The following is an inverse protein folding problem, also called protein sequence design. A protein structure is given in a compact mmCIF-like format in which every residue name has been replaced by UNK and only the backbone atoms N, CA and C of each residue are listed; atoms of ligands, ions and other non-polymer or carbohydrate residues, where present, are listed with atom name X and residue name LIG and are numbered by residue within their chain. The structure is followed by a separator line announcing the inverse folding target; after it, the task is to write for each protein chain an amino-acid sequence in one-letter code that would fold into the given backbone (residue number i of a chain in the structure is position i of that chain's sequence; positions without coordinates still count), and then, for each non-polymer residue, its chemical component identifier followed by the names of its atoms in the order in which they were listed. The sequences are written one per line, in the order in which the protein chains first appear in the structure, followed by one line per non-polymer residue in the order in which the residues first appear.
data_IF_660015545711
#
_entry.id   IF_660015545711
#
_cell.length_a   1.000
_cell.length_b   1.000
_cell.length_c   1.000
_cell.angle_alpha   90.00
_cell.angle_beta   90.00
_cell.angle_gamma   90.00
#
_symmetry.space_group_name_H-M   'P 1'
#
loop_
_entity.id
_entity.type
_entity.pdbx_description
1 polymer ?
#
# COMPACT_ATOMS: atom_id res chain seq x y z
N UNK A 1 -48.76 -24.57 12.57
CA UNK A 1 -49.13 -25.14 14.05
C UNK A 1 -48.58 -26.27 14.14
N UNK A 2 -47.96 -26.67 15.66
CA UNK A 2 -46.71 -27.71 15.69
C UNK A 2 -45.62 -27.29 15.82
N UNK A 3 -45.01 -26.88 16.42
CA UNK A 3 -44.48 -27.34 17.97
C UNK A 3 -43.65 -28.25 18.14
N UNK A 4 -42.37 -28.23 18.81
CA UNK A 4 -41.72 -29.24 19.89
C UNK A 4 -40.85 -30.14 19.30
N UNK A 5 -39.69 -30.20 19.87
CA UNK A 5 -38.71 -29.57 21.09
C UNK A 5 -37.33 -30.00 21.21
N UNK A 6 -36.93 -28.94 22.01
CA UNK A 6 -36.51 -29.26 23.30
C UNK A 6 -35.43 -30.54 23.43
N UNK A 7 -34.01 -30.51 23.89
CA UNK A 7 -33.37 -31.77 24.46
C UNK A 7 -32.17 -31.11 24.83
N UNK A 8 -31.70 -31.28 25.89
CA UNK A 8 -30.69 -30.76 26.78
C UNK A 8 -29.20 -31.61 26.71
N UNK A 9 -28.44 -30.53 27.52
CA UNK A 9 -27.40 -30.83 28.16
C UNK A 9 -26.79 -32.66 29.11
N UNK A 10 -25.39 -32.81 28.25
CA UNK A 10 -24.61 -33.23 29.81
C UNK A 10 -23.02 -32.96 29.58
N UNK A 11 -22.42 -32.91 30.43
CA UNK A 11 -21.43 -32.45 30.65
C UNK A 11 -20.43 -33.61 31.06
N UNK A 12 -19.47 -33.66 30.63
CA UNK A 12 -18.48 -35.17 31.44
C UNK A 12 -16.91 -35.12 30.62
N UNK A 13 -16.33 -34.21 31.77
CA UNK A 13 -14.84 -35.10 31.91
C UNK A 13 -13.86 -35.03 30.97
N UNK A 14 -12.17 -34.87 31.50
CA UNK A 14 -11.13 -34.37 30.26
C UNK A 14 -10.12 -35.25 29.93
N UNK A 15 -9.80 -35.03 28.99
CA UNK A 15 -8.19 -35.28 28.79
C UNK A 15 -8.12 -36.36 27.66
N UNK A 16 -8.07 -36.23 26.34
CA UNK A 16 -6.62 -36.92 25.45
C UNK A 16 -6.76 -35.85 24.41
N UNK A 17 -5.41 -35.34 23.64
CA UNK A 17 -4.91 -34.60 23.18
C UNK A 17 -5.04 -34.85 21.45
N UNK A 18 -5.85 -34.33 20.73
CA UNK A 18 -5.72 -34.25 19.48
C UNK A 18 -5.37 -32.69 18.62
N UNK A 19 -4.50 -33.20 17.76
CA UNK A 19 -3.77 -32.42 16.95
C UNK A 19 -4.29 -32.14 16.00
N UNK A 20 -4.61 -30.38 16.01
CA UNK A 20 -5.71 -29.78 15.34
C UNK A 20 -5.02 -29.65 13.78
N UNK A 21 -5.61 -30.39 13.09
CA UNK A 21 -5.52 -30.87 11.53
C UNK A 21 -6.39 -29.72 11.29
N UNK A 22 -5.78 -28.39 10.54
CA UNK A 22 -7.16 -26.99 9.75
C UNK A 22 -7.45 -27.90 8.74
N UNK A 23 -8.60 -27.97 8.67
CA UNK A 23 -9.66 -28.32 7.16
C UNK A 23 -8.85 -26.60 6.67
N UNK A 24 -7.83 -27.02 5.79
CA UNK A 24 -7.78 -25.18 4.64
C UNK A 24 -9.48 -25.50 4.19
N UNK A 25 -9.56 -23.79 4.32
CA UNK A 25 -10.71 -23.76 3.21
C UNK A 25 -9.88 -23.21 2.23
N UNK A 26 -10.04 -23.97 1.13
CA UNK A 26 -8.99 -23.17 -0.67
C UNK A 26 -9.39 -21.88 -0.47
N UNK A 27 -7.81 -21.11 -0.87
CA UNK A 27 -7.79 -19.83 -0.84
C UNK A 27 -8.83 -19.37 -2.66
N UNK A 28 -8.87 -20.43 -3.16
CA UNK A 28 -9.27 -20.25 -5.15
C UNK A 28 -10.85 -19.58 -5.05
N UNK A 29 -12.07 -19.58 -3.98
CA UNK A 29 -13.04 -18.90 -4.13
C UNK A 29 -13.35 -17.51 -3.67
N UNK A 30 -12.46 -17.10 -2.34
CA UNK A 30 -12.47 -15.54 -1.91
C UNK A 30 -11.55 -15.08 -2.87
N UNK A 31 -10.83 -15.18 -3.78
CA UNK A 31 -9.80 -14.05 -4.50
C UNK A 31 -10.64 -13.65 -5.45
N UNK A 32 -11.72 -14.77 -6.24
CA UNK A 32 -12.41 -14.14 -7.72
C UNK A 32 -13.35 -13.12 -6.96
N UNK A 33 -14.41 -13.53 -5.73
CA UNK A 33 -15.08 -11.95 -5.33
C UNK A 33 -14.36 -11.17 -4.89
N UNK A 34 -13.25 -11.24 -4.84
CA UNK A 34 -12.34 -9.80 -4.61
C UNK A 34 -12.02 -9.43 -5.90
N UNK A 35 -11.11 -9.77 -6.95
CA UNK A 35 -11.60 -8.62 -7.86
C UNK A 35 -12.35 -8.01 -9.24
N UNK A 36 -13.86 -8.83 -8.99
CA UNK A 36 -15.01 -8.40 -9.46
C UNK A 36 -15.30 -7.20 -8.11
N UNK A 37 -15.06 -7.67 -6.87
CA UNK A 37 -15.56 -6.57 -6.25
C UNK A 37 -14.58 -5.09 -6.86
N UNK A 38 -13.36 -5.00 -7.05
CA UNK A 38 -12.45 -3.94 -7.37
C UNK A 38 -12.86 -3.65 -8.53
N UNK A 39 -12.88 -4.40 -9.56
CA UNK A 39 -13.85 -3.37 -10.87
C UNK A 39 -15.62 -2.87 -10.33
N UNK A 40 -16.11 -3.55 -9.52
CA UNK A 40 -17.54 -3.16 -9.65
C UNK A 40 -17.31 -1.80 -8.85
N UNK A 41 -16.78 -2.06 -7.83
CA UNK A 41 -15.94 -0.69 -6.83
C UNK A 41 -15.36 0.52 -7.71
N UNK A 42 -14.67 0.20 -8.53
CA UNK A 42 -13.96 1.31 -9.88
C UNK A 42 -14.97 1.89 -10.08
N UNK A 43 -15.55 1.38 -10.87
CA UNK A 43 -17.19 1.54 -11.81
C UNK A 43 -18.03 2.21 -11.04
N UNK A 44 -18.37 1.82 -9.96
CA UNK A 44 -19.68 2.87 -8.83
C UNK A 44 -19.42 3.72 -8.48
N UNK A 45 -17.97 4.02 -8.49
CA UNK A 45 -17.62 5.17 -7.72
C UNK A 45 -16.95 6.09 -8.61
N UNK A 46 -16.95 5.92 -10.02
CA UNK A 46 -17.50 7.32 -11.20
C UNK A 46 -18.24 7.78 -10.80
N UNK A 47 -19.69 7.20 -9.92
CA UNK A 47 -20.61 8.05 -9.37
C UNK A 47 -21.19 8.72 -8.25
N UNK A 48 -19.82 8.59 -7.18
CA UNK A 48 -19.90 8.71 -5.84
C UNK A 48 -18.44 8.76 -5.26
N UNK A 49 -17.86 9.91 -5.48
CA UNK A 49 -17.42 10.62 -4.62
C UNK A 49 -16.93 12.18 -4.57
N UNK A 50 -17.98 13.57 -4.47
CA UNK A 50 -17.02 14.68 -4.24
C UNK A 50 -16.49 14.85 -2.79
N UNK A 51 -15.63 13.99 -2.39
CA UNK A 51 -14.11 14.49 -1.64
C UNK A 51 -13.33 14.78 -2.47
N UNK A 52 -13.17 16.07 -2.67
CA UNK A 52 -11.77 16.39 -3.46
C UNK A 52 -10.38 15.99 -2.38
N UNK A 53 -10.18 14.81 -2.53
CA UNK A 53 -8.85 14.02 -2.22
C UNK A 53 -7.88 15.36 -2.75
N UNK A 54 -7.10 16.46 -2.21
CA UNK A 54 -6.11 17.27 -2.91
C UNK A 54 -4.96 16.25 -2.94
N UNK A 55 -4.72 15.00 -3.24
CA UNK A 55 -3.19 14.59 -2.77
C UNK A 55 -2.28 15.18 -3.87
N UNK A 56 -0.90 15.58 -3.08
CA UNK A 56 0.35 16.06 -3.58
C UNK A 56 1.46 14.98 -3.90
N UNK A 57 1.81 14.82 -4.95
CA UNK A 57 2.88 14.20 -4.98
C UNK A 57 4.44 14.29 -6.16
N UNK A 58 5.32 14.63 -5.49
CA UNK A 58 6.76 15.41 -6.39
C UNK A 58 6.50 17.01 -6.23
N UNK A 59 5.54 17.77 -5.35
CA UNK A 59 5.58 18.60 -4.99
C UNK A 59 6.28 19.29 -4.50
N UNK A 60 6.97 20.70 -4.87
CA UNK A 60 8.71 21.71 -4.11
C UNK A 60 8.00 22.98 -3.46
N UNK A 61 8.52 22.91 -1.54
CA UNK A 61 7.90 23.65 -1.06
C UNK A 61 8.87 24.56 -0.71
N UNK A 62 9.62 25.96 -0.34
CA UNK A 62 10.77 26.46 -0.22
C UNK A 62 10.56 28.20 0.13
N UNK A 63 9.36 29.19 -0.41
CA UNK A 63 9.17 30.51 0.05
C UNK A 63 8.20 30.63 1.02
N UNK A 64 8.77 30.71 2.19
CA UNK A 64 8.05 30.86 3.84
C UNK A 64 7.78 32.38 4.11
N UNK A 65 6.82 32.41 5.04
CA UNK A 65 6.94 33.83 5.29
C UNK A 65 7.76 34.28 5.88
N UNK A 66 8.15 35.71 6.43
CA UNK A 66 9.53 35.96 6.95
C UNK A 66 8.97 35.99 8.44
N UNK A 67 7.79 36.26 8.95
CA UNK A 67 7.49 35.51 10.39
C UNK A 67 7.40 34.40 10.95
N UNK A 68 7.82 32.97 9.75
CA UNK A 68 7.46 32.11 10.12
C UNK A 68 9.36 31.02 9.62
N UNK A 69 10.11 32.31 10.63
CA UNK A 69 11.62 31.69 10.32
C UNK A 69 11.74 30.66 10.80
N UNK A 70 11.45 29.94 12.10
CA UNK A 70 11.79 28.87 12.47
C UNK A 70 12.30 27.26 11.48
N UNK A 71 12.71 26.30 12.10
CA UNK A 71 12.79 25.23 11.35
C UNK A 71 11.86 24.20 12.06
N UNK A 72 11.25 23.60 10.59
CA UNK A 72 10.16 22.78 10.76
C UNK A 72 11.16 20.96 10.26
N UNK A 73 11.86 21.01 10.18
CA UNK A 73 12.51 19.96 9.83
C UNK A 73 13.71 19.11 10.83
N UNK A 74 13.60 18.36 10.99
CA UNK A 74 14.62 17.07 12.07
C UNK A 74 15.66 16.59 11.18
N UNK A 75 17.27 16.06 11.23
CA UNK A 75 18.07 15.41 11.14
C UNK A 75 18.13 14.11 11.38
N UNK A 76 18.65 13.15 10.79
CA UNK A 76 18.96 11.52 11.74
C UNK A 76 19.07 11.53 13.30
N UNK A 77 19.48 12.42 14.02
CA UNK A 77 19.62 12.65 15.21
C UNK A 77 18.75 13.58 16.04
N UNK A 78 17.59 13.69 15.42
CA UNK A 78 16.85 14.30 15.94
C UNK A 78 16.82 16.19 16.12
N UNK A 79 17.82 16.71 15.50
CA UNK A 79 18.56 18.18 15.49
C UNK A 79 17.59 18.99 14.76
N UNK A 80 17.49 20.07 15.18
CA UNK A 80 16.37 20.86 14.13
C UNK A 80 17.89 20.90 13.08
N UNK A 81 17.04 21.58 12.01
CA UNK A 81 17.88 21.71 10.62
C UNK A 81 17.76 22.86 10.58
N UNK A 82 18.48 24.04 11.14
CA UNK A 82 18.90 25.36 10.93
C UNK A 82 19.46 26.24 10.13
N UNK A 83 20.59 25.64 10.05
CA UNK A 83 21.65 26.26 8.98
C UNK A 83 21.49 26.58 7.99
N UNK A 84 20.60 26.73 7.20
CA UNK A 84 20.35 27.21 5.66
C UNK A 84 18.97 28.10 5.72
N UNK A 85 18.71 28.32 7.31
CA UNK A 85 17.68 29.49 6.72
C UNK A 85 16.15 29.31 6.18
N UNK A 86 15.17 29.91 6.94
CA UNK A 86 13.37 29.29 6.90
C UNK A 86 13.62 29.34 4.99
N UNK A 87 13.89 29.26 4.34
CA UNK A 87 14.21 29.38 2.36
C UNK A 87 14.50 27.75 2.09
N UNK A 88 15.01 26.66 3.28
CA UNK A 88 15.05 25.44 2.68
C UNK A 88 14.09 25.30 1.93
N UNK A 89 14.36 24.26 0.55
CA UNK A 89 13.41 23.63 0.12
C UNK A 89 13.28 21.95 0.65
N UNK A 90 11.87 22.10 0.69
CA UNK A 90 11.11 20.58 0.82
C UNK A 90 11.03 19.73 -0.88
N UNK A 91 10.41 18.54 -0.02
CA UNK A 91 9.76 18.01 -1.51
C UNK A 91 8.80 17.22 -0.75
N UNK A 92 7.47 16.65 -1.59
CA UNK A 92 6.75 16.44 -0.68
C UNK A 92 6.58 14.99 -1.27
N UNK A 93 6.92 13.73 -0.73
CA UNK A 93 6.60 12.74 -1.86
C UNK A 93 5.46 12.22 -1.74
N UNK A 94 4.23 12.87 -0.80
CA UNK A 94 3.42 12.16 -0.69
C UNK A 94 2.29 12.74 0.50
N UNK A 95 1.35 13.44 -0.15
CA UNK A 95 0.22 14.10 1.10
C UNK A 95 -1.15 13.76 1.34
N UNK A 96 -2.14 13.56 1.91
CA UNK A 96 -3.57 13.66 1.81
C UNK A 96 -3.97 14.60 3.09
N UNK A 97 -4.16 13.98 4.39
CA UNK A 97 -4.59 14.76 5.01
C UNK A 97 -3.33 15.37 5.87
N UNK A 98 -2.04 14.56 5.76
CA UNK A 98 -1.07 14.94 6.64
C UNK A 98 0.17 15.28 5.33
N UNK A 99 1.06 16.26 5.27
CA UNK A 99 2.24 16.20 4.76
C UNK A 99 3.43 15.67 4.89
N UNK A 100 4.07 14.57 4.11
CA UNK A 100 5.09 13.39 4.27
C UNK A 100 6.70 14.42 3.17
N UNK A 101 7.18 14.83 3.99
CA UNK A 101 8.34 15.86 3.24
C UNK A 101 9.76 15.41 3.69
N UNK A 102 10.57 15.58 2.53
CA UNK A 102 12.12 15.26 2.63
C UNK A 102 12.91 16.92 2.44
N UNK A 103 13.52 16.96 3.38
CA UNK A 103 14.67 18.35 3.28
C UNK A 103 15.82 17.79 1.85
N UNK A 104 15.94 18.98 0.82
CA UNK A 104 16.57 18.96 -0.11
C UNK A 104 17.97 20.37 0.40
N UNK A 105 18.95 20.26 0.07
CA UNK A 105 20.29 20.85 0.36
C UNK A 105 20.76 21.33 -1.09
N UNK A 106 21.57 22.03 -1.18
CA UNK A 106 22.38 22.53 -2.13
C UNK A 106 23.55 21.67 -1.58
N UNK A 107 24.78 21.17 -2.41
CA UNK A 107 26.26 20.78 -2.16
C UNK A 107 27.10 21.89 -2.34
N UNK A 108 27.86 22.27 -1.22
CA UNK A 108 28.62 23.17 -1.64
C UNK A 108 29.98 22.35 -1.40
N UNK A 109 31.26 23.19 -1.69
CA UNK A 109 32.52 22.97 -1.23
C UNK A 109 32.76 22.55 0.36
N UNK A 110 31.95 23.10 1.08
CA UNK A 110 32.07 22.93 2.76
C UNK A 110 31.61 21.57 2.90
N UNK A 111 30.69 21.30 2.50
CA UNK A 111 29.73 20.11 2.92
C UNK A 111 29.89 18.86 2.17
N UNK A 112 30.51 19.00 0.77
CA UNK A 112 29.95 17.89 -0.22
C UNK A 112 30.97 16.52 0.31
N UNK A 113 31.87 16.48 1.26
CA UNK A 113 32.46 15.18 1.49
C UNK A 113 31.66 14.13 2.49
N UNK A 114 31.13 15.19 3.11
CA UNK A 114 29.88 14.54 4.26
C UNK A 114 29.10 14.08 3.53
N UNK A 115 28.23 15.36 2.88
CA UNK A 115 26.72 14.50 1.91
C UNK A 115 27.01 13.48 1.04
N UNK A 116 28.23 13.52 -0.06
CA UNK A 116 28.51 12.69 -0.80
C UNK A 116 28.50 11.13 -0.21
N UNK A 117 28.96 10.73 1.69
CA UNK A 117 29.58 9.95 2.36
C UNK A 117 28.24 9.35 2.22
N UNK A 118 27.06 10.01 3.28
CA UNK A 118 25.77 9.40 3.14
C UNK A 118 24.69 8.95 2.53
N UNK A 119 25.17 7.72 2.44
CA UNK A 119 24.00 6.65 1.67
C UNK A 119 22.89 6.71 1.34
N UNK A 120 22.26 7.33 2.62
CA UNK A 120 20.52 7.82 2.67
C UNK A 120 20.31 8.69 2.10
N UNK A 121 21.55 9.87 1.11
CA UNK A 121 21.16 10.98 0.19
C UNK A 121 21.06 10.49 -1.23
N UNK A 122 20.00 10.98 -1.75
CA UNK A 122 19.82 11.13 -3.46
C UNK A 122 20.71 12.29 -3.81
N UNK A 123 21.54 12.41 -5.03
CA UNK A 123 22.18 13.46 -4.94
C UNK A 123 21.52 14.06 -6.91
N UNK A 124 21.58 15.08 -7.17
CA UNK A 124 21.07 15.42 -8.32
C UNK A 124 21.73 16.44 -9.02
N UNK A 125 22.27 16.57 -10.03
CA UNK A 125 23.26 17.32 -10.69
C UNK A 125 22.74 18.83 -10.82
N UNK A 126 21.06 18.65 -11.25
CA UNK A 126 20.11 19.46 -11.27
C UNK A 126 19.10 19.69 -10.40
N UNK A 127 18.86 20.83 -9.81
CA UNK A 127 17.75 21.32 -8.40
C UNK A 127 16.32 20.19 -8.81
N UNK A 128 15.77 20.74 -7.53
CA UNK A 128 14.13 20.25 -7.88
C UNK A 128 13.02 21.17 -8.65
N UNK A 129 13.94 22.33 -9.05
CA UNK A 129 12.87 23.29 -10.26
C UNK A 129 13.82 22.90 -11.66
N UNK A 130 14.74 22.23 -11.93
CA UNK A 130 15.39 22.05 -13.21
C UNK A 130 16.33 22.89 -13.45
N UNK A 131 16.80 23.71 -12.19
CA UNK A 131 18.22 24.62 -12.02
C UNK A 131 19.51 23.60 -12.70
N UNK A 132 20.28 24.36 -12.82
CA UNK A 132 21.87 23.40 -12.76
C UNK A 132 22.60 24.11 -11.71
N UNK A 133 22.02 23.21 -10.78
CA UNK A 133 22.44 23.63 -9.00
C UNK A 133 21.93 22.02 -8.32
N UNK A 134 23.91 21.52 -8.14
CA UNK A 134 23.80 20.15 -7.24
C UNK A 134 23.33 20.00 -6.40
N UNK A 135 22.28 19.22 -5.84
CA UNK A 135 21.43 19.24 -4.93
C UNK A 135 21.31 17.52 -4.15
N UNK A 136 21.35 17.46 -2.84
CA UNK A 136 21.25 16.56 -2.30
C UNK A 136 19.81 16.51 -1.12
N UNK A 137 18.43 15.14 -1.51
CA UNK A 137 17.61 14.86 -0.80
C UNK A 137 17.57 14.19 0.05
N UNK A 138 17.65 14.50 1.16
CA UNK A 138 17.89 13.51 2.66
C UNK A 138 16.85 12.53 2.77
N UNK A 139 17.17 10.87 2.45
CA UNK A 139 15.68 10.07 2.17
C UNK A 139 16.05 9.52 3.90
N UNK A 140 16.89 9.74 4.80
CA UNK A 140 17.12 8.85 6.05
C UNK A 140 15.78 9.36 7.15
N UNK A 141 15.04 10.93 6.89
CA UNK A 141 14.16 10.97 7.78
C UNK A 141 12.78 11.75 6.72
N UNK A 142 11.89 11.47 7.52
CA UNK A 142 10.33 11.49 6.86
C UNK A 142 10.63 12.75 8.22
N UNK A 143 9.75 14.07 7.53
CA UNK A 143 9.42 14.91 8.80
C UNK A 143 7.81 14.83 7.76
N UNK A 144 6.73 14.86 9.36
CA UNK A 144 5.17 15.18 9.19
C UNK A 144 4.67 16.20 9.91
N UNK A 145 3.65 16.58 8.69
CA UNK A 145 2.90 17.88 9.48
C UNK A 145 1.31 17.77 8.63
N UNK A 146 0.33 18.15 10.02
CA UNK A 146 -0.88 18.49 9.49
C UNK A 146 -0.65 19.27 8.16
N UNK A 147 -1.40 19.35 6.98
CA UNK A 147 -1.37 20.00 5.81
C UNK A 147 -1.65 21.20 5.66
N UNK A 148 -2.33 21.73 6.42
CA UNK A 148 -3.22 23.02 6.34
C UNK A 148 -2.47 23.72 7.50
N UNK A 149 -1.77 23.23 8.23
CA UNK A 149 -0.51 23.82 9.08
C UNK A 149 0.66 23.93 8.22
N UNK A 150 1.09 22.85 7.17
CA UNK A 150 1.96 23.23 6.42
C UNK A 150 2.01 24.32 5.51
N UNK A 151 0.95 24.31 4.91
CA UNK A 151 0.54 24.88 3.79
C UNK A 151 0.47 26.76 4.33
N UNK A 152 0.00 26.65 5.43
CA UNK A 152 -0.37 28.13 5.54
C UNK A 152 1.05 28.74 5.74
N UNK A 153 2.43 28.27 6.30
CA UNK A 153 3.57 28.36 6.62
C UNK A 153 4.53 28.96 4.90
N UNK A 154 4.12 29.06 3.49
CA UNK A 154 4.15 29.76 2.49
C UNK A 154 3.51 30.44 1.54
N UNK A 155 4.35 31.23 0.96
CA UNK A 155 3.79 32.47 0.45
C UNK A 155 3.24 31.65 -0.79
N UNK A 156 1.44 32.03 -0.68
CA UNK A 156 0.75 30.99 -1.98
C UNK A 156 0.80 31.20 -3.46
N UNK A 157 1.69 32.56 -3.91
CA UNK A 157 1.36 33.05 -5.32
C UNK A 157 3.16 32.67 -5.11
N UNK A 158 4.26 31.76 -4.55
CA UNK A 158 5.38 31.95 -4.97
C UNK A 158 5.77 30.97 -6.58
N UNK A 159 6.35 31.04 -6.94
CA UNK A 159 7.09 30.26 -7.88
C UNK A 159 7.41 29.18 -7.48
N UNK A 160 7.91 29.07 -6.03
CA UNK A 160 8.89 28.33 -5.44
C UNK A 160 8.18 27.18 -5.00
N UNK A 161 7.06 27.45 -4.77
CA UNK A 161 5.95 26.62 -3.68
C UNK A 161 4.93 25.95 -4.55
N UNK A 162 4.35 24.32 -4.22
CA UNK A 162 3.26 23.71 -5.07
C UNK A 162 4.58 23.55 -6.46
N UNK A 163 5.52 23.70 -6.61
CA UNK A 163 6.01 24.01 -7.73
C UNK A 163 6.19 22.22 -8.17
N UNK A 164 5.98 22.19 -9.18
CA UNK A 164 5.90 19.91 -10.22
C UNK A 164 7.45 19.73 -10.13
N UNK A 165 8.06 18.96 -9.24
CA UNK A 165 8.88 18.48 -9.90
C UNK A 165 8.75 17.54 -10.90
N UNK A 166 10.00 17.01 -11.78
CA UNK A 166 9.84 16.15 -13.11
C UNK A 166 10.03 14.96 -12.25
N UNK A 167 9.57 13.81 -12.96
CA UNK A 167 8.75 12.41 -12.67
C UNK A 167 10.27 12.13 -12.24
N UNK A 168 11.74 12.00 -13.65
CA UNK A 168 12.59 11.74 -12.91
C UNK A 168 13.17 11.46 -11.61
N UNK A 169 13.56 12.74 -10.99
CA UNK A 169 13.89 13.28 -9.68
C UNK A 169 12.65 12.49 -8.58
N UNK A 170 11.32 12.66 -8.90
CA UNK A 170 10.45 11.57 -7.96
C UNK A 170 10.70 10.06 -8.12
N UNK A 171 10.65 9.50 -9.00
CA UNK A 171 11.08 7.81 -8.88
C UNK A 171 12.21 7.85 -8.38
N UNK A 172 13.58 8.47 -8.78
CA UNK A 172 14.56 8.36 -7.71
C UNK A 172 14.32 8.67 -6.26
N UNK A 173 13.90 9.81 -5.98
CA UNK A 173 13.66 9.29 -4.62
C UNK A 173 12.91 8.89 -3.65
N UNK A 174 11.05 8.15 -4.86
CA UNK A 174 10.71 6.64 -3.89
C UNK A 174 11.59 5.69 -3.86
N UNK A 175 11.98 5.49 -5.04
CA UNK A 175 13.46 4.61 -5.26
C UNK A 175 14.46 4.62 -3.75
N UNK A 176 15.09 5.67 -3.37
CA UNK A 176 15.58 5.93 -2.64
C UNK A 176 15.04 5.41 -0.74
N UNK A 177 13.97 6.23 -0.71
CA UNK A 177 13.08 5.60 0.33
C UNK A 177 12.62 4.26 0.38
N UNK A 178 12.69 3.52 -0.76
CA UNK A 178 12.11 2.05 -0.59
C UNK A 178 13.75 1.49 -0.28
N UNK A 179 14.84 1.72 -0.87
CA UNK A 179 16.22 1.22 -0.26
C UNK A 179 16.27 1.34 1.28
N UNK A 180 16.19 2.74 2.08
CA UNK A 180 16.44 2.65 2.78
C UNK A 180 15.24 2.20 4.01
N UNK A 181 14.38 2.01 3.63
CA UNK A 181 13.24 2.31 4.15
C UNK A 181 13.10 1.85 5.70
N UNK A 182 13.76 0.65 5.97
CA UNK A 182 13.78 0.26 7.47
C UNK A 182 14.68 1.16 8.71
N UNK A 183 15.60 2.03 7.91
CA UNK A 183 16.21 2.88 8.61
C UNK A 183 15.82 4.56 8.95
N UNK A 184 14.46 4.46 8.04
CA UNK A 184 13.94 6.09 8.05
C UNK A 184 13.57 6.70 9.95
N UNK A 185 13.60 7.73 9.82
CA UNK A 185 13.03 8.17 11.40
C UNK A 185 12.10 9.38 10.74
N UNK A 186 11.03 8.85 11.60
CA UNK A 186 9.93 10.19 11.30
C UNK A 186 10.23 10.89 12.80
N UNK A 187 9.36 12.13 12.39
CA UNK A 187 9.31 13.04 12.92
C UNK A 187 8.00 14.11 12.94
N UNK A 188 7.52 14.47 13.35
CA UNK A 188 5.97 14.87 13.34
C UNK A 188 5.99 16.54 14.25
N UNK A 189 5.63 17.52 13.82
CA UNK A 189 5.15 18.28 14.45
C UNK A 189 3.41 18.42 14.70
N UNK A 190 3.62 18.77 16.01
CA UNK A 190 1.96 18.56 16.54
C UNK A 190 0.91 19.97 15.97
N UNK A 191 1.61 20.97 16.49
CA UNK A 191 1.42 22.73 16.17
C UNK A 191 2.63 23.29 16.79
N UNK A 192 2.40 24.77 16.34
CA UNK A 192 3.25 25.88 16.45
C UNK A 192 2.46 27.01 17.44
N UNK A 193 3.16 27.44 18.03
CA UNK A 193 2.73 28.39 19.71
C UNK A 193 3.90 29.54 19.55
N UNK A 194 4.02 30.32 19.56
CA UNK A 194 5.20 31.64 19.83
C UNK A 194 6.23 31.59 18.94
N UNK A 195 5.93 30.96 17.66
CA UNK A 195 7.34 30.92 16.75
C UNK A 195 7.84 29.76 16.81
N UNK A 196 7.43 28.52 17.71
CA UNK A 196 8.15 27.78 17.87
C UNK A 196 7.35 26.29 17.63
N UNK A 197 7.90 25.06 16.79
CA UNK A 197 7.02 24.26 16.44
C UNK A 197 7.44 23.39 17.69
N UNK A 198 5.95 22.66 18.16
CA UNK A 198 6.28 21.33 18.81
C UNK A 198 6.19 20.31 18.33
N UNK A 199 6.64 18.73 18.80
CA UNK A 199 6.68 17.99 18.12
C UNK A 199 6.27 17.18 18.78
N UNK A 200 5.82 15.94 18.49
CA UNK A 200 5.17 14.54 18.76
C UNK A 200 6.37 13.93 19.34
N UNK A 201 6.15 13.00 20.39
CA UNK A 201 6.36 12.37 20.68
C UNK A 201 7.05 10.92 19.44
N UNK A 202 8.52 10.50 19.50
CA UNK A 202 8.31 9.25 18.91
C UNK A 202 7.86 8.09 18.76
N UNK A 203 6.46 7.78 19.53
CA UNK A 203 5.80 7.05 19.81
C UNK A 203 4.66 7.04 18.78
N UNK A 204 4.09 8.56 18.92
CA UNK A 204 3.56 8.64 18.15
C UNK A 204 3.89 9.17 16.25
N UNK A 205 4.85 10.07 16.00
CA UNK A 205 5.78 10.11 14.76
C UNK A 205 5.97 9.33 13.97
N UNK A 206 6.40 7.70 14.83
CA UNK A 206 6.29 6.17 14.51
C UNK A 206 5.52 5.57 13.73
N UNK A 207 4.03 6.19 14.05
CA UNK A 207 2.79 5.41 13.78
C UNK A 207 2.43 5.60 12.23
N UNK A 208 3.22 7.24 12.19
CA UNK A 208 3.22 7.35 10.06
C UNK A 208 4.31 6.28 9.40
N UNK A 209 4.82 5.18 10.04
CA UNK A 209 5.24 4.35 9.46
C UNK A 209 4.48 3.28 8.43
N UNK A 210 3.60 3.17 9.15
CA UNK A 210 2.42 2.18 8.63
C UNK A 210 1.86 3.00 6.59
N UNK A 211 1.79 4.05 6.94
CA UNK A 211 1.24 4.66 6.06
C UNK A 211 2.34 4.98 4.87
N UNK A 212 3.15 5.68 5.20
CA UNK A 212 4.75 5.53 4.72
C UNK A 212 4.77 3.97 3.67
N UNK A 213 5.05 3.12 4.46
CA UNK A 213 5.01 1.83 3.76
C UNK A 213 4.37 1.68 2.71
N UNK A 214 2.87 1.84 2.84
CA UNK A 214 2.13 1.34 1.94
C UNK A 214 1.94 2.18 0.42
N UNK A 215 2.70 3.46 0.81
CA UNK A 215 2.96 4.76 -0.41
C UNK A 215 4.34 4.26 -1.04
N UNK A 216 5.32 3.96 0.26
CA UNK A 216 6.78 3.79 -0.80
C UNK A 216 6.45 2.10 -1.31
N UNK A 217 6.31 1.40 -0.52
CA UNK A 217 6.39 0.00 -0.89
C UNK A 217 5.32 -0.02 -2.47
N UNK A 218 4.16 0.36 -2.13
CA UNK A 218 2.86 0.44 -3.33
C UNK A 218 3.66 1.02 -4.23
N UNK A 219 4.05 2.02 -4.23
CA UNK A 219 4.79 2.63 -5.40
C UNK A 219 5.95 1.69 -6.28
N UNK A 220 6.92 1.72 -5.67
CA UNK A 220 8.02 0.68 -6.19
C UNK A 220 7.71 -0.66 -6.79
N UNK A 221 6.49 -1.00 -6.44
CA UNK A 221 5.88 -2.16 -7.10
C UNK A 221 5.45 -2.34 -8.81
N UNK A 222 4.42 -0.70 -8.43
CA UNK A 222 3.83 -0.36 -9.38
C UNK A 222 4.72 0.37 -10.28
N UNK A 223 5.80 0.32 -10.44
CA UNK A 223 6.68 0.99 -11.22
C UNK A 223 7.62 -0.25 -11.96
N UNK A 224 7.75 -1.29 -10.85
CA UNK A 224 8.67 -2.28 -11.03
C UNK A 224 8.53 -3.22 -12.14
N UNK A 225 7.16 -3.70 -12.37
CA UNK A 225 6.52 -4.36 -12.41
C UNK A 225 5.55 -4.02 -14.22
N UNK A 226 6.64 -2.45 -14.60
CA UNK A 226 6.14 -1.73 -15.60
C UNK A 226 4.61 -1.57 -15.87
N UNK A 227 3.87 -1.55 -14.98
CA UNK A 227 2.38 -1.55 -15.25
C UNK A 227 1.48 -0.50 -15.35
N UNK A 228 2.50 0.82 -15.00
CA UNK A 228 2.10 2.24 -15.20
C UNK A 228 3.30 3.01 -15.36
N UNK A 229 3.05 4.07 -16.39
CA UNK A 229 4.21 4.91 -17.04
C UNK A 229 3.91 6.21 -15.84
N UNK A 230 5.35 6.23 -15.28
CA UNK A 230 5.03 7.25 -14.25
C UNK A 230 4.85 8.40 -14.24
N UNK A 231 4.73 8.84 -15.58
CA UNK A 231 4.37 10.09 -15.92
C UNK A 231 2.70 10.51 -15.56
N UNK A 232 1.78 9.08 -15.69
CA UNK A 232 0.61 9.13 -15.47
C UNK A 232 0.37 9.56 -14.15
N UNK A 233 1.32 8.78 -12.99
CA UNK A 233 1.15 8.76 -11.40
C UNK A 233 1.15 10.67 -11.24
N UNK A 234 2.11 11.30 -11.88
CA UNK A 234 2.22 12.65 -11.46
C UNK A 234 0.84 13.64 -12.05
N UNK A 235 0.21 13.55 -13.21
CA UNK A 235 -0.77 13.71 -13.98
C UNK A 235 -1.81 13.62 -13.61
N UNK A 236 -2.21 12.74 -12.13
CA UNK A 236 -3.74 12.03 -11.96
C UNK A 236 -3.94 11.93 -10.50
N UNK A 237 -2.40 12.85 -9.65
CA UNK A 237 -2.60 12.66 -8.03
C UNK A 237 -3.42 12.00 -7.18
N UNK A 238 -4.69 12.00 -7.84
CA UNK A 238 -6.01 11.75 -6.83
C UNK A 238 -6.31 10.12 -6.75
N UNK A 239 -5.54 9.36 -8.00
CA UNK A 239 -5.78 7.92 -8.18
C UNK A 239 -4.37 7.51 -7.37
N UNK A 240 -3.57 8.23 -7.01
CA UNK A 240 -1.92 7.59 -6.54
C UNK A 240 -2.15 6.89 -5.21
N UNK A 241 -3.35 7.28 -4.44
CA UNK A 241 -3.39 6.70 -3.03
C UNK A 241 -3.60 5.36 -3.41
N UNK A 242 -4.87 5.25 -4.29
CA UNK A 242 -5.94 4.36 -4.50
C UNK A 242 -5.02 3.05 -5.03
N UNK A 243 -4.19 3.42 -5.94
CA UNK A 243 -3.38 2.61 -6.78
C UNK A 243 -2.24 2.06 -6.13
N UNK A 244 -1.56 2.60 -5.52
CA UNK A 244 -0.27 2.42 -4.25
C UNK A 244 -1.11 1.20 -3.14
N UNK A 245 -1.94 1.95 -2.97
CA UNK A 245 -2.72 0.72 -1.51
C UNK A 245 -3.08 -0.77 -2.25
N UNK A 246 -3.56 -0.37 -3.23
CA UNK A 246 -4.17 -2.06 -4.12
C UNK A 246 -2.49 -2.60 -4.39
N UNK A 247 -1.89 -2.03 -5.07
CA UNK A 247 -0.50 -2.96 -5.31
C UNK A 247 0.34 -3.24 -3.70
N UNK A 248 0.22 -2.25 -2.87
CA UNK A 248 0.52 -2.91 -1.41
C UNK A 248 0.42 -4.03 -0.60
N UNK A 249 -1.34 -3.93 -1.22
CA UNK A 249 -2.24 -5.24 -0.09
C UNK A 249 -1.90 -6.58 -1.19
N UNK A 250 -2.13 -6.25 -2.66
CA UNK A 250 -1.08 -7.77 -3.65
C UNK A 250 0.22 -8.23 -2.97
N UNK A 251 0.97 -7.90 -2.26
CA UNK A 251 2.33 -8.07 -1.73
C UNK A 251 2.36 -8.52 -0.35
N UNK A 252 1.34 -8.36 0.76
CA UNK A 252 0.85 -9.33 1.62
C UNK A 252 0.45 -10.22 1.37
N UNK A 253 -0.31 -10.40 0.28
CA UNK A 253 -1.21 -11.71 0.19
C UNK A 253 -0.55 -11.91 -1.61
N UNK A 254 -0.25 -12.82 -1.87
CA UNK A 254 0.37 -12.93 -3.32
C UNK A 254 -0.65 -13.95 -3.43
N UNK A 255 -1.06 -13.72 -4.55
CA UNK A 255 -2.03 -14.68 -5.43
C UNK A 255 -1.43 -16.25 -5.43
N UNK A 256 -1.59 -17.60 -5.72
CA UNK A 256 -1.38 -18.80 -6.37
C UNK A 256 -1.18 -18.43 -7.51
N UNK A 257 -0.35 -19.20 -7.96
CA UNK A 257 0.40 -18.91 -9.31
C UNK A 257 -0.42 -19.28 -10.58
N UNK A 258 -1.54 -19.93 -10.63
CA UNK A 258 -2.56 -20.23 -11.99
C UNK A 258 -2.94 -18.90 -11.92
N UNK A 259 -3.61 -18.17 -11.43
CA UNK A 259 -4.66 -16.83 -11.47
C UNK A 259 -3.77 -15.64 -12.35
N UNK A 260 -2.40 -15.59 -11.71
CA UNK A 260 -1.28 -14.88 -12.31
C UNK A 260 -1.02 -14.99 -13.91
N UNK A 261 -1.15 -15.85 -14.56
CA UNK A 261 -0.90 -16.13 -15.42
C UNK A 261 -2.00 -16.14 -16.79
N UNK A 262 -3.28 -15.94 -16.34
CA UNK A 262 -4.50 -15.96 -16.61
C UNK A 262 -5.23 -14.52 -16.95
N UNK A 263 -5.27 -13.72 -15.89
CA UNK A 263 -5.05 -12.44 -16.08
C UNK A 263 -4.50 -11.63 -17.10
N UNK A 264 -3.11 -12.05 -16.47
CA UNK A 264 -2.22 -11.38 -17.18
C UNK A 264 -1.21 -11.59 -18.54
N UNK A 265 -1.93 -12.31 -19.51
CA UNK A 265 -1.21 -12.55 -20.82
C UNK A 265 -1.89 -11.68 -21.48
N UNK A 266 -2.81 -10.85 -21.22
CA UNK A 266 -3.84 -10.49 -22.40
C UNK A 266 -2.92 -8.53 -22.84
N UNK A 267 -2.09 -9.14 -23.56
CA UNK A 267 -1.41 -7.84 -24.12
C UNK A 267 -1.79 -6.82 -24.95
N UNK A 268 -3.14 -6.92 -25.36
CA UNK A 268 -4.19 -6.07 -26.29
C UNK A 268 -5.44 -5.84 -25.47
N UNK A 269 -4.98 -5.09 -24.39
CA UNK A 269 -6.68 -4.61 -24.05
C UNK A 269 -6.38 -3.40 -24.16
N UNK A 270 -7.05 -2.64 -25.19
CA UNK A 270 -7.25 -1.13 -25.51
C UNK A 270 -8.32 -0.60 -24.73
N UNK A 271 -6.85 0.38 -23.66
CA UNK A 271 -8.06 0.72 -22.11
C UNK A 271 -9.05 1.66 -22.28
N UNK A 272 -9.54 1.89 -23.76
CA UNK A 272 -9.85 3.38 -23.91
C UNK A 272 -11.36 2.69 -24.60
N UNK A 273 -11.86 1.53 -24.73
CA UNK A 273 -13.03 0.87 -25.02
C UNK A 273 -13.84 -0.19 -23.65
N UNK A 274 -14.37 1.10 -22.96
CA UNK A 274 -15.14 0.23 -22.40
C UNK A 274 -15.79 -1.30 -22.20
N UNK A 275 -16.45 -1.39 -23.54
CA UNK A 275 -17.11 -2.44 -23.95
C UNK A 275 -16.45 -3.79 -24.55
N UNK A 276 -15.50 -3.94 -24.63
CA UNK A 276 -14.42 -4.65 -24.71
C UNK A 276 -13.83 -5.07 -23.39
N UNK A 277 -13.67 -4.61 -22.53
CA UNK A 277 -12.87 -4.77 -21.16
C UNK A 277 -14.34 -5.28 -20.67
N UNK A 278 -15.64 -5.09 -20.47
CA UNK A 278 -16.06 -5.37 -19.85
C UNK A 278 -16.89 -7.00 -20.38
N UNK A 279 -16.67 -6.93 -21.69
CA UNK A 279 -17.07 -8.22 -22.61
C UNK A 279 -15.91 -9.54 -21.81
N UNK A 280 -14.95 -9.18 -22.05
CA UNK A 280 -13.71 -10.03 -21.34
C UNK A 280 -13.63 -10.19 -20.02
N UNK A 281 -14.01 -9.04 -19.41
CA UNK A 281 -14.57 -9.58 -17.87
C UNK A 281 -15.51 -10.65 -17.94
N UNK A 282 -16.62 -10.49 -18.58
CA UNK A 282 -17.94 -11.34 -17.78
C UNK A 282 -17.30 -12.54 -19.11
N UNK A 283 -16.46 -12.77 -19.72
CA UNK A 283 -16.26 -14.13 -20.15
C UNK A 283 -15.21 -14.67 -19.13
N UNK A 284 -14.79 -13.98 -18.40
CA UNK A 284 -13.45 -14.10 -17.47
C UNK A 284 -14.62 -15.41 -16.70
N UNK A 285 -15.59 -14.30 -15.71
CA UNK A 285 -16.35 -14.17 -15.16
C UNK A 285 -17.29 -15.99 -14.90
N UNK A 286 -17.77 -16.01 -16.43
CA UNK A 286 -18.38 -17.05 -16.51
C UNK A 286 -17.76 -18.55 -16.90
N UNK A 287 -16.24 -18.33 -16.83
CA UNK A 287 -15.77 -19.56 -16.72
C UNK A 287 -15.18 -20.32 -15.60
N UNK A 288 -15.32 -19.16 -14.51
CA UNK A 288 -14.94 -19.10 -13.01
C UNK A 288 -16.12 -19.88 -12.77
N UNK A 289 -17.12 -19.29 -12.94
CA UNK A 289 -18.75 -20.09 -12.22
C UNK A 289 -18.70 -21.58 -12.78
N UNK A 290 -18.36 -21.91 -13.99
CA UNK A 290 -18.22 -23.11 -14.72
C UNK A 290 -17.28 -24.05 -13.92
N UNK A 291 -15.74 -23.52 -13.16
CA UNK A 291 -14.85 -24.52 -12.51
C UNK A 291 -15.44 -24.47 -11.42
N UNK A 292 -16.50 -23.20 -10.56
CA UNK A 292 -16.41 -23.55 -9.41
C UNK A 292 -17.95 -24.83 -9.35
N UNK A 293 -18.78 -24.51 -10.19
CA UNK A 293 -20.23 -25.71 -10.29
C UNK A 293 -19.29 -26.83 -10.39
N UNK A 294 -18.19 -27.39 -10.85
CA UNK A 294 -17.38 -28.67 -11.42
C UNK A 294 -16.80 -28.97 -10.55
N UNK A 295 -15.80 -28.30 -10.14
CA UNK A 295 -15.67 -28.39 -8.57
C UNK A 295 -16.20 -29.05 -7.25
N UNK A 296 -17.64 -28.70 -7.35
CA UNK A 296 -18.71 -28.55 -6.40
C UNK A 296 -19.45 -30.30 -6.59
N UNK A 297 -19.60 -30.48 -7.86
CA UNK A 297 -19.91 -31.65 -8.78
C UNK A 297 -18.88 -32.78 -7.72
N UNK A 298 -17.38 -32.32 -8.21
CA UNK A 298 -16.31 -33.61 -7.77
C UNK A 298 -16.07 -33.85 -6.45
N UNK A 299 -16.18 -32.80 -5.45
CA UNK A 299 -16.35 -32.91 -4.19
C UNK A 299 -17.40 -33.76 -3.83
N UNK A 300 -18.83 -33.48 -4.24
CA UNK A 300 -19.91 -33.86 -3.42
C UNK A 300 -19.71 -35.61 -4.10
N UNK A 301 -19.13 -35.82 -5.37
CA UNK A 301 -19.01 -37.49 -5.94
C UNK A 301 -18.02 -37.94 -4.78
N UNK A 302 -16.70 -37.11 -4.50
CA UNK A 302 -15.99 -37.66 -3.69
C UNK A 302 -16.19 -37.84 -2.49
N UNK A 303 -17.47 -37.45 -1.93
CA UNK A 303 -17.48 -37.52 -0.31
C UNK A 303 -18.98 -38.94 -0.61
N UNK A 304 -19.80 -38.84 -1.56
CA UNK A 304 -20.16 -40.16 -1.58
C UNK A 304 -19.63 -41.33 -2.13
N UNK A 305 -18.83 -41.42 -2.50
CA UNK A 305 -17.44 -42.58 -2.50
C UNK A 305 -17.12 -42.95 -1.68
N UNK A 306 -16.90 -41.95 -0.57
CA UNK A 306 -16.28 -42.45 0.72
C UNK A 306 -17.26 -42.71 1.35
N UNK A 307 -18.65 -42.53 1.29
CA UNK A 307 -19.29 -42.95 2.49
C UNK A 307 -20.00 -44.20 2.00
N UNK A 308 -20.16 -44.86 0.88
CA UNK A 308 -20.52 -46.00 0.23
C UNK A 308 -19.10 -47.09 0.85
N UNK A 309 -17.43 -46.47 0.20
CA UNK A 309 -16.89 -47.74 0.98
C UNK A 309 -16.47 -47.61 2.77
N UNK A 310 -16.77 -46.71 3.28
CA UNK A 310 -16.79 -46.96 4.81
C UNK A 310 -17.74 -47.86 5.20
N UNK A 311 -19.18 -47.84 4.30
CA UNK A 311 -20.46 -48.79 4.65
C UNK A 311 -20.32 -49.73 4.25
N UNK A 312 -19.06 -50.07 3.31
CA UNK A 312 -18.79 -51.55 2.33
C UNK A 312 -17.53 -52.64 3.19
N UNK A 313 -16.77 -51.45 4.43
CA UNK A 313 -16.06 -51.80 5.01
C UNK A 313 -16.30 -52.17 6.55
N UNK A 314 -17.38 -51.31 6.86
CA UNK A 314 -18.42 -51.85 8.12
C UNK A 314 -19.05 -53.14 7.84
N UNK A 315 -19.49 -53.58 6.95
CA UNK A 315 -19.82 -54.81 6.74
C UNK A 315 -19.71 -55.63 6.54
N UNK A 316 -18.23 -55.64 6.09
CA UNK A 316 -17.40 -56.91 5.82
C UNK A 316 -16.35 -57.22 6.91
N UNK A 317 -16.18 -55.71 8.12
CA UNK A 317 -15.74 -56.46 9.46
C UNK A 317 -17.02 -57.01 10.48
N UNK A 318 -17.98 -56.63 9.74
CA UNK A 318 -19.29 -57.33 10.80
C UNK A 318 -19.39 -58.46 10.60
N UNK A 319 -19.26 -59.13 8.56
CA UNK A 319 -19.23 -60.50 8.72
C UNK A 319 -17.70 -61.41 9.41
N UNK A 320 -16.68 -60.89 9.28
CA UNK A 320 -15.61 -61.58 9.79
C UNK A 320 -15.70 -61.81 11.15
N UNK A 321 -16.26 -60.95 12.11
CA UNK A 321 -16.33 -61.06 13.36
C UNK A 321 -17.11 -61.72 14.04
N UNK A 322 -18.70 -62.09 12.91
CA UNK A 322 -19.58 -63.15 13.56
C UNK A 322 -18.75 -64.44 13.23
N UNK A 323 -18.04 -65.00 12.13
CA UNK A 323 -17.06 -65.85 11.74
C UNK A 323 -15.94 -66.73 12.44
N UNK A 324 -15.29 -65.82 13.41
CA UNK A 324 -14.68 -66.22 14.49
C UNK A 324 -15.24 -66.13 15.95
N UNK A 325 -16.48 -66.12 15.77
CA UNK A 325 -17.32 -67.21 17.57
C UNK A 325 -18.20 -67.88 16.90
N UNK A 326 -17.62 -69.36 16.40
CA UNK A 326 -17.99 -70.63 15.93
C UNK A 326 -16.90 -71.70 16.22
#
# INVERSE_FOLDING_TARGET
MYIYNIGSVVLAGPGWTLRSRKTEIEPKTTLFIRVVFLYNLIIKNIQWRNIMSNIQIGKVYKKRYKEFSFPIAKNKTGNLIDQHGHNRPYIIFFSDEKVFYLSAKTITSLNRKATINDKTNIIFEKDLYGNDRKIAVNCSVINVMDRELFESLYIKDSSFNDFQTDIKHYNKIMKKLFDVFDEIKYFEIDYIENNEPHWKTRNEAIKNKKECEMVIKGYHYLIRDNKISPEIILDKPEHFLEVTKEYFNILKIPPTDEAYDYVWNYKSIDWDDSSNVKKITQQAYDLVQKEQLEKEKQLKEKQAQQQIKKQEETDTNNHNHKFKMK
#
